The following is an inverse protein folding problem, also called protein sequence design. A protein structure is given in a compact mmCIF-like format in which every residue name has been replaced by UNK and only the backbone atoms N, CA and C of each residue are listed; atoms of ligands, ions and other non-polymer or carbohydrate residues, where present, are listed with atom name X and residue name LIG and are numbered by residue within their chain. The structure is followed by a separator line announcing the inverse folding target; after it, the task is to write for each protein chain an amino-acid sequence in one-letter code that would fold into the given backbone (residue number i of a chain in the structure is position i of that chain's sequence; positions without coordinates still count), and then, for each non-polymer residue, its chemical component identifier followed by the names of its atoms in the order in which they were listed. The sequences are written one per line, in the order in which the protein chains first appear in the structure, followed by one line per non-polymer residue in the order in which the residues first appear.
data_IF_720781962378
#
_entry.id   IF_720781962378
#
_cell.length_a   1.000
_cell.length_b   1.000
_cell.length_c   1.000
_cell.angle_alpha   90.00
_cell.angle_beta   90.00
_cell.angle_gamma   90.00
#
_symmetry.space_group_name_H-M   'P 1'
#
loop_
_entity.id
_entity.type
_entity.pdbx_description
1 polymer ?
#
# COMPACT_ATOMS: atom_id res chain seq x y z
N UNK A 1 -8.22 -15.89 -9.34
CA UNK A 1 -8.08 -14.90 -9.01
C UNK A 1 -6.76 -13.54 -9.31
N UNK A 2 -6.95 -12.36 -9.78
CA UNK A 2 -5.92 -11.55 -10.11
C UNK A 2 -5.20 -11.32 -8.64
N UNK A 3 -3.86 -11.22 -8.75
CA UNK A 3 -3.45 -9.97 -7.25
C UNK A 3 -3.82 -9.09 -6.66
N UNK A 4 -4.54 -8.52 -7.54
CA UNK A 4 -5.60 -7.13 -7.09
C UNK A 4 -6.43 -7.39 -6.71
N UNK A 5 -7.34 -8.69 -6.72
CA UNK A 5 -8.36 -8.81 -6.38
C UNK A 5 -8.40 -9.51 -4.69
N UNK A 6 -6.90 -10.33 -4.81
CA UNK A 6 -6.84 -11.08 -3.68
C UNK A 6 -5.99 -9.48 -2.73
N UNK A 7 -5.12 -8.87 -3.12
CA UNK A 7 -4.99 -7.66 -2.29
C UNK A 7 -6.28 -7.02 -2.00
N UNK A 8 -7.03 -6.41 -2.62
CA UNK A 8 -8.66 -5.97 -2.26
C UNK A 8 -9.11 -6.47 -1.05
N UNK A 9 -8.94 -7.86 -0.92
CA UNK A 9 -9.50 -8.86 -0.33
C UNK A 9 -9.09 -9.19 0.94
N UNK A 10 -7.99 -8.85 0.95
CA UNK A 10 -6.80 -8.62 2.24
C UNK A 10 -7.86 -7.46 3.22
N UNK A 11 -7.40 -6.37 2.24
CA UNK A 11 -7.49 -4.77 3.24
C UNK A 11 -8.97 -4.92 3.32
N UNK A 12 -10.32 -5.33 2.92
CA UNK A 12 -11.52 -5.58 3.07
C UNK A 12 -12.02 -6.51 4.75
N UNK A 13 -11.04 -7.77 4.72
CA UNK A 13 -11.04 -8.70 5.78
C UNK A 13 -10.63 -7.69 6.95
N UNK A 14 -9.64 -6.76 6.43
CA UNK A 14 -8.96 -5.78 7.35
C UNK A 14 -9.62 -4.95 8.24
N UNK A 15 -10.88 -4.70 7.65
CA UNK A 15 -11.76 -3.22 7.95
C UNK A 15 -11.02 -2.22 7.36
N UNK A 16 -10.46 -2.25 6.31
CA UNK A 16 -9.92 -0.90 5.98
C UNK A 16 -10.50 -0.26 4.74
N UNK A 17 -10.42 1.46 4.86
CA UNK A 17 -11.20 2.29 3.86
C UNK A 17 -9.89 2.68 3.69
N UNK A 18 -10.27 2.11 1.86
CA UNK A 18 -8.88 2.47 1.18
C UNK A 18 -8.95 2.60 -0.66
N UNK A 19 -8.96 3.22 -1.61
CA UNK A 19 -8.86 3.03 -2.93
C UNK A 19 -7.30 3.34 -3.78
N UNK A 20 -8.14 2.20 -4.90
CA UNK A 20 -7.20 1.78 -5.75
C UNK A 20 -6.66 3.42 -6.52
N UNK A 21 -5.17 3.56 -6.57
CA UNK A 21 -4.70 5.16 -7.54
C UNK A 21 -4.15 4.06 -8.50
N UNK A 22 -3.27 5.31 -9.04
CA UNK A 22 -2.05 5.31 -10.03
C UNK A 22 -2.61 4.16 -11.36
N UNK A 23 -2.31 3.59 -12.19
CA UNK A 23 -2.18 2.48 -13.59
C UNK A 23 -3.33 1.90 -13.51
N UNK A 24 -3.85 0.81 -11.86
CA UNK A 24 -5.01 0.15 -12.15
C UNK A 24 -5.81 0.62 -12.08
N UNK A 25 -5.84 2.22 -11.36
CA UNK A 25 -7.36 2.79 -11.25
C UNK A 25 -7.66 3.42 -12.48
N UNK A 26 -6.71 3.86 -13.13
CA UNK A 26 -7.27 4.17 -14.89
C UNK A 26 -7.80 3.05 -15.67
N UNK A 27 -6.80 1.92 -15.67
CA UNK A 27 -7.38 0.87 -16.50
C UNK A 27 -8.60 0.38 -16.13
N UNK A 28 -9.22 0.30 -14.62
CA UNK A 28 -10.74 0.00 -14.47
C UNK A 28 -11.48 0.71 -14.52
N UNK A 29 -11.20 2.19 -15.09
CA UNK A 29 -12.15 3.16 -15.77
C UNK A 29 -11.86 3.49 -17.25
N UNK A 30 -11.23 2.10 -17.62
CA UNK A 30 -11.69 1.74 -19.31
C UNK A 30 -10.28 2.25 -20.13
N UNK A 31 -9.16 2.77 -19.43
CA UNK A 31 -8.18 3.27 -20.14
C UNK A 31 -7.31 2.18 -20.47
N UNK A 32 -6.81 2.18 -21.63
CA UNK A 32 -5.51 0.82 -21.78
C UNK A 32 -4.36 1.64 -21.38
N UNK A 33 -4.07 1.05 -20.04
CA UNK A 33 -3.01 1.02 -19.61
C UNK A 33 -2.04 0.02 -18.62
N UNK A 34 -1.05 -0.54 -19.44
CA UNK A 34 -0.24 -1.48 -18.92
C UNK A 34 0.68 -0.77 -17.61
N UNK A 35 0.52 -1.50 -16.42
CA UNK A 35 0.92 -1.22 -15.08
C UNK A 35 1.85 -2.69 -14.36
N UNK A 36 3.04 -2.08 -13.67
CA UNK A 36 3.46 -3.41 -13.08
C UNK A 36 3.40 -3.48 -11.73
N UNK A 37 2.77 -2.14 -11.08
CA UNK A 37 2.63 -2.46 -9.23
C UNK A 37 1.21 -1.95 -9.47
N UNK A 38 0.75 -1.82 -8.14
CA UNK A 38 -0.70 -1.39 -7.60
C UNK A 38 -0.31 -0.44 -6.54
N UNK A 39 -0.92 0.88 -6.67
CA UNK A 39 -1.07 1.80 -5.52
C UNK A 39 -2.38 2.01 -5.50
N UNK A 40 -2.08 2.21 -3.45
CA UNK A 40 -3.46 2.18 -2.82
C UNK A 40 -2.94 3.78 -1.56
N UNK A 41 -4.20 4.48 -1.69
CA UNK A 41 -4.12 5.37 -1.35
C UNK A 41 -5.06 4.92 0.23
N UNK A 42 -4.55 5.28 1.28
CA UNK A 42 -4.82 5.01 2.75
C UNK A 42 -5.22 6.22 3.57
N UNK A 43 -6.20 6.10 4.81
CA UNK A 43 -6.48 6.75 5.69
C UNK A 43 -4.76 7.00 6.34
N UNK A 44 -4.49 8.19 6.85
CA UNK A 44 -3.37 8.53 7.47
C UNK A 44 -3.80 8.12 9.23
N UNK A 45 -3.61 7.10 9.82
CA UNK A 45 -3.78 6.69 10.98
C UNK A 45 -2.84 5.82 11.19
N UNK A 46 -2.42 5.57 12.95
CA UNK A 46 -1.73 4.11 13.14
C UNK A 46 -2.66 2.68 12.77
N UNK A 47 -3.55 3.21 12.85
CA UNK A 47 -4.70 1.96 12.87
C UNK A 47 -4.45 1.40 11.66
N UNK A 48 -4.76 1.87 10.75
CA UNK A 48 -5.03 1.91 9.34
C UNK A 48 -3.57 1.56 8.92
N UNK A 49 -2.38 1.90 9.26
CA UNK A 49 -1.30 1.54 8.76
C UNK A 49 -0.88 0.22 9.05
N UNK A 50 -1.01 -0.17 10.52
CA UNK A 50 -0.70 -1.30 10.68
C UNK A 50 -1.52 -2.67 9.95
N UNK A 51 -2.75 -2.29 10.10
CA UNK A 51 -3.56 -3.21 9.36
C UNK A 51 -3.30 -3.76 8.10
N UNK A 52 -2.69 -2.10 7.51
CA UNK A 52 -2.47 -2.45 5.90
C UNK A 52 -1.12 -3.36 6.00
N UNK A 53 0.05 -2.81 7.14
CA UNK A 53 1.25 -3.89 7.17
C UNK A 53 1.12 -4.90 6.93
N UNK A 54 0.19 -5.41 8.18
CA UNK A 54 -0.52 -6.57 8.33
C UNK A 54 -1.33 -7.56 7.35
N UNK A 55 -1.91 -6.91 6.50
CA UNK A 55 -2.32 -7.35 5.37
C UNK A 55 -1.49 -7.73 4.25
N UNK A 56 -0.41 -6.80 4.06
CA UNK A 56 0.48 -7.31 3.25
C UNK A 56 1.06 -8.29 3.25
N UNK A 57 1.57 -8.48 4.61
CA UNK A 57 2.74 -9.19 4.91
C UNK A 57 1.84 -10.69 5.11
N UNK A 58 0.50 -10.77 5.10
CA UNK A 58 -0.24 -12.16 5.20
C UNK A 58 -0.17 -12.78 3.89
N UNK A 59 -0.18 -11.36 3.06
CA UNK A 59 -0.40 -11.84 1.27
C UNK A 59 1.32 -11.91 0.87
N UNK A 60 2.28 -12.35 1.55
CA UNK A 60 3.59 -12.81 1.50
C UNK A 60 4.57 -11.45 1.00
N UNK A 61 3.76 -10.31 0.77
CA UNK A 61 4.77 -9.13 1.10
C UNK A 61 5.36 -8.73 1.80
N UNK A 62 6.70 -8.27 1.32
CA UNK A 62 8.18 -7.38 2.57
C UNK A 62 8.11 -6.03 2.33
N UNK A 63 8.06 -4.71 3.10
CA UNK A 63 8.76 -3.85 3.14
C UNK A 63 9.89 -3.70 2.48
N UNK A 64 9.87 -2.93 1.46
CA UNK A 64 11.33 -2.54 0.60
C UNK A 64 12.12 -2.06 1.82
N UNK A 65 11.82 -0.89 2.42
CA UNK A 65 12.51 -0.61 3.16
C UNK A 65 12.24 -1.06 4.96
N UNK A 66 13.98 -1.59 5.52
CA UNK A 66 13.49 -1.82 6.52
C UNK A 66 12.74 -1.04 8.00
N UNK A 67 11.51 -0.40 7.40
CA UNK A 67 10.57 0.47 8.73
C UNK A 67 9.13 -0.23 8.41
N UNK A 68 8.71 -0.26 9.52
CA UNK A 68 7.09 -0.65 10.19
C UNK A 68 6.41 0.28 9.57
N UNK A 69 4.82 -0.12 10.11
CA UNK A 69 3.76 1.20 10.25
C UNK A 69 3.92 2.11 11.00
N UNK A 70 4.55 1.65 12.27
CA UNK A 70 5.18 2.77 13.59
C UNK A 70 6.22 3.98 12.99
N UNK A 71 6.91 3.29 12.36
CA UNK A 71 8.23 4.26 12.15
C UNK A 71 7.51 5.35 10.84
N UNK A 72 7.00 4.51 9.71
CA UNK A 72 6.26 5.35 8.96
C UNK A 72 5.36 6.55 9.75
N UNK A 73 4.11 6.26 10.52
CA UNK A 73 3.20 7.38 11.22
C UNK A 73 4.29 8.01 12.07
N UNK A 74 5.60 7.83 13.23
CA UNK A 74 5.94 8.79 13.73
C UNK A 74 7.00 9.69 12.92
N UNK A 75 7.95 8.92 11.84
CA UNK A 75 8.81 9.63 11.60
C UNK A 75 8.40 9.96 10.09
N UNK A 76 7.02 10.16 9.54
CA UNK A 76 6.46 10.75 8.32
C UNK A 76 7.61 12.10 7.60
N UNK A 77 7.71 13.05 8.38
CA UNK A 77 8.06 14.15 7.79
C UNK A 77 9.23 14.31 8.00
N UNK A 78 10.42 14.00 9.04
CA UNK A 78 11.73 13.07 8.70
C UNK A 78 11.57 12.61 7.52
N UNK A 79 11.11 11.18 7.03
CA UNK A 79 11.21 10.39 6.11
C UNK A 79 10.82 11.36 4.52
N UNK A 80 9.80 12.19 4.69
CA UNK A 80 9.19 12.85 3.47
C UNK A 80 11.02 14.14 2.92
N UNK A 81 10.87 14.78 4.30
CA UNK A 81 12.21 15.83 4.36
C UNK A 81 13.44 15.89 3.80
N UNK A 82 13.90 14.72 4.21
CA UNK A 82 15.14 14.42 4.96
C UNK A 82 15.47 13.21 4.14
N UNK A 83 14.76 12.08 3.43
CA UNK A 83 14.73 10.64 3.11
C UNK A 83 14.29 10.74 1.62
N UNK A 84 13.31 11.81 1.27
CA UNK A 84 12.62 12.27 0.26
C UNK A 84 11.56 10.82 -0.55
N UNK A 85 10.87 10.21 0.87
CA UNK A 85 9.82 9.25 1.10
C UNK A 85 8.41 9.69 0.38
N UNK A 86 8.17 8.95 -0.93
CA UNK A 86 7.18 9.56 -1.58
C UNK A 86 6.21 8.22 -1.61
N UNK A 87 6.18 7.18 -1.51
CA UNK A 87 5.41 6.26 -1.24
C UNK A 87 5.89 5.02 -0.38
N UNK A 88 5.24 4.25 0.85
CA UNK A 88 5.83 3.07 1.86
C UNK A 88 5.34 2.02 0.50
N UNK A 89 6.69 1.26 0.27
CA UNK A 89 6.75 0.07 -0.75
C UNK A 89 6.65 -1.13 -0.13
N UNK A 90 6.33 -2.13 -0.92
CA UNK A 90 6.26 -3.57 -0.61
C UNK A 90 6.43 -4.68 -1.98
N UNK A 91 7.08 -5.35 -2.10
CA UNK A 91 7.59 -6.69 -2.90
C UNK A 91 7.17 -7.83 -2.37
N UNK A 92 7.39 -8.76 -3.66
CA UNK A 92 7.18 -10.09 -3.63
C UNK A 92 9.08 -10.30 -3.07
N UNK A 93 9.28 -11.55 -1.95
CA UNK A 93 10.58 -11.21 -1.92
C UNK A 93 11.72 -11.81 -2.88
#
# INVERSE_FOLDING_TARGET
MSFLSRLCQGLDRAGLRYAIVGGHAVALHGAVRGTVDIDIALLWNLKTLRGAEQALTELGLVSRLPISAGDVFRFRDEYIENRNLIAWNFHNP
#
